data_IF_594923482209
#
_entry.id   IF_594923482209
#
_cell.length_a   1.000
_cell.length_b   1.000
_cell.length_c   1.000
_cell.angle_alpha   90.00
_cell.angle_beta   90.00
_cell.angle_gamma   90.00
#
_symmetry.space_group_name_H-M   'P 1'
#
loop_
_entity.id
_entity.type
_entity.pdbx_description
1 polymer ?
#
# COMPACT_ATOMS: atom_id res chain seq x y z
N UNK A 1 21.17 -9.15 -13.81
CA UNK A 1 21.30 -7.75 -13.48
C UNK A 1 21.96 -6.96 -14.72
N UNK A 2 21.19 -6.43 -14.84
CA UNK A 2 21.07 -5.56 -16.36
C UNK A 2 22.02 -4.28 -16.12
N UNK A 3 22.29 -3.93 -16.92
CA UNK A 3 23.58 -2.39 -16.97
C UNK A 3 22.65 -1.46 -17.51
N UNK A 4 22.27 -0.50 -16.83
CA UNK A 4 21.45 0.89 -16.70
C UNK A 4 23.25 1.77 -17.40
N UNK A 5 22.89 2.25 -19.02
CA UNK A 5 24.33 3.18 -18.90
C UNK A 5 24.98 4.27 -18.57
N UNK A 6 26.09 4.06 -17.46
CA UNK A 6 26.37 4.82 -16.86
C UNK A 6 27.58 3.58 -15.62
N UNK A 7 27.65 2.40 -16.07
CA UNK A 7 28.40 1.83 -15.43
C UNK A 7 28.16 1.28 -13.67
N UNK A 8 27.23 1.77 -13.40
CA UNK A 8 26.40 1.33 -11.47
C UNK A 8 25.51 0.22 -11.88
N UNK A 9 25.89 -0.36 -11.32
CA UNK A 9 25.61 -1.78 -10.83
C UNK A 9 24.22 -1.30 -9.77
N UNK A 10 23.10 -1.29 -10.14
CA UNK A 10 21.75 -0.62 -8.99
C UNK A 10 21.48 -1.84 -8.40
N UNK A 11 21.88 -2.28 -7.60
CA UNK A 11 21.67 -3.74 -7.00
C UNK A 11 19.80 -3.96 -7.12
N UNK A 12 19.18 -4.72 -7.51
CA UNK A 12 17.44 -4.82 -7.72
C UNK A 12 16.77 -4.70 -6.03
N UNK A 13 16.20 -3.64 -6.24
CA UNK A 13 15.42 -3.07 -4.93
C UNK A 13 14.32 -4.12 -4.97
N UNK A 14 14.24 -4.60 -3.61
CA UNK A 14 13.00 -6.19 -2.84
C UNK A 14 12.09 -4.95 -2.64
N UNK A 15 10.59 -5.03 -2.99
CA UNK A 15 9.70 -4.64 -2.58
C UNK A 15 8.61 -5.66 -1.95
N UNK A 16 7.67 -5.26 -0.77
CA UNK A 16 6.76 -6.26 -0.13
C UNK A 16 5.64 -5.44 -0.43
N UNK A 17 4.56 -6.03 -1.32
CA UNK A 17 3.68 -5.32 -1.24
C UNK A 17 2.97 -6.67 -0.89
N UNK A 18 1.44 -5.54 0.76
CA UNK A 18 1.38 -6.37 1.93
C UNK A 18 -0.26 -6.18 1.54
N UNK A 19 -1.08 -7.30 0.92
CA UNK A 19 -2.77 -6.96 1.05
C UNK A 19 -2.92 -7.13 2.78
N UNK A 20 -3.51 -5.91 3.13
CA UNK A 20 -4.44 -5.52 4.69
C UNK A 20 -5.47 -7.13 4.65
N UNK A 21 -5.09 -6.78 5.92
CA UNK A 21 -6.81 -7.92 6.57
C UNK A 21 -6.16 -9.33 6.26
N UNK A 22 -7.16 -10.16 6.57
CA UNK A 22 -7.49 -11.63 6.27
C UNK A 22 -8.66 -11.79 5.52
N UNK A 23 -9.10 -13.18 5.85
CA UNK A 23 -10.42 -14.11 5.88
C UNK A 23 -10.96 -14.31 7.07
N UNK A 24 -10.48 -14.13 8.11
CA UNK A 24 -11.23 -13.94 9.47
C UNK A 24 -10.87 -12.58 10.19
N UNK A 25 -10.66 -12.00 9.86
CA UNK A 25 -10.69 -10.57 9.86
C UNK A 25 -10.35 -9.27 8.96
N UNK A 26 -11.69 -9.42 8.02
CA UNK A 26 -11.39 -9.34 6.61
C UNK A 26 -11.46 -7.18 6.61
N UNK A 27 -11.47 -6.41 7.65
CA UNK A 27 -11.21 -5.81 7.68
C UNK A 27 -12.58 -4.65 7.49
N UNK A 28 -12.75 -2.91 6.85
CA UNK A 28 -13.77 -2.73 6.71
C UNK A 28 -14.68 -3.78 5.62
N UNK A 29 -15.84 -2.55 5.27
CA UNK A 29 -16.60 -3.28 3.84
C UNK A 29 -17.80 -2.69 3.78
N UNK A 30 -18.56 -2.16 2.67
CA UNK A 30 -19.43 -1.86 2.12
C UNK A 30 -20.23 -2.82 1.02
N UNK A 31 -21.61 -2.23 0.73
CA UNK A 31 -21.98 -3.48 0.32
C UNK A 31 -23.22 -2.68 -1.28
N UNK A 32 -23.11 -3.12 -1.91
CA UNK A 32 -23.29 -2.75 -3.44
C UNK A 32 -23.77 -3.62 -3.93
N UNK A 33 -25.33 -3.51 -4.20
CA UNK A 33 -26.58 -4.14 -4.53
C UNK A 33 -26.15 -5.49 -4.49
N UNK A 34 -26.05 -5.68 -3.11
CA UNK A 34 -27.08 -6.50 -2.13
C UNK A 34 -25.40 -7.14 -1.79
N UNK A 35 -24.59 -7.37 -2.63
CA UNK A 35 -23.17 -8.10 -2.58
C UNK A 35 -22.26 -7.20 -1.34
N UNK A 36 -22.00 -7.57 -0.62
CA UNK A 36 -20.99 -7.56 0.74
C UNK A 36 -19.62 -7.35 0.12
N UNK A 37 -19.08 -6.18 -0.26
CA UNK A 37 -17.63 -5.91 -0.31
C UNK A 37 -16.73 -6.00 1.08
N UNK A 38 -15.56 -6.58 0.95
CA UNK A 38 -14.76 -6.51 2.26
C UNK A 38 -13.19 -6.15 1.93
N UNK A 39 -12.40 -5.07 2.66
CA UNK A 39 -11.37 -4.56 2.47
C UNK A 39 -10.53 -5.52 2.16
N UNK A 40 -10.18 -7.07 2.70
CA UNK A 40 -9.58 -7.97 2.30
C UNK A 40 -9.97 -8.28 0.98
N UNK A 41 -11.11 -8.78 0.45
CA UNK A 41 -11.30 -9.20 -1.08
C UNK A 41 -10.67 -7.80 -2.35
N UNK A 42 -10.90 -6.34 -2.15
CA UNK A 42 -9.98 -5.53 -2.05
C UNK A 42 -9.15 -5.41 -2.40
N UNK A 43 -7.97 -5.36 -1.36
CA UNK A 43 -6.40 -5.26 -1.03
C UNK A 43 -5.60 -6.64 -1.84
N UNK A 44 -6.39 -7.90 -1.41
CA UNK A 44 -5.94 -9.22 -2.64
C UNK A 44 -6.26 -9.24 -3.98
N UNK A 45 -7.15 -8.32 -4.45
CA UNK A 45 -7.63 -8.20 -5.79
C UNK A 45 -6.50 -7.17 -6.07
N UNK A 46 -6.61 -5.79 -5.73
CA UNK A 46 -5.59 -4.65 -6.14
C UNK A 46 -3.91 -5.41 -6.20
N UNK A 47 -3.15 -5.98 -5.62
CA UNK A 47 -2.45 -6.68 -5.00
C UNK A 47 -2.17 -7.71 -6.27
N UNK A 48 -2.95 -8.85 -6.66
CA UNK A 48 -2.94 -9.65 -7.26
C UNK A 48 -2.60 -8.92 -8.87
N UNK A 49 -3.25 -7.72 -9.48
CA UNK A 49 -3.49 -7.10 -10.08
C UNK A 49 -2.50 -6.17 -10.43
N UNK A 50 -1.93 -5.75 -9.23
CA UNK A 50 -0.44 -5.11 -10.09
C UNK A 50 0.45 -5.68 -10.24
N UNK A 51 1.05 -6.91 -9.49
CA UNK A 51 1.72 -8.05 -9.79
C UNK A 51 1.70 -8.86 -11.36
N UNK A 52 0.72 -8.96 -11.53
CA UNK A 52 0.32 -9.52 -13.91
C UNK A 52 0.48 -8.43 -14.20
N UNK A 53 0.92 -6.74 -13.51
CA UNK A 53 0.78 -5.80 -14.99
C UNK A 53 2.13 -5.47 -14.84
N UNK A 54 2.72 -6.01 -13.62
CA UNK A 54 4.37 -5.01 -13.35
C UNK A 54 5.40 -6.31 -14.18
N UNK A 55 6.29 -5.18 -14.59
CA UNK A 55 7.02 -5.77 -16.06
C UNK A 55 8.41 -4.49 -15.23
N UNK A 56 8.67 -3.94 -13.67
CA UNK A 56 9.75 -3.26 -13.24
C UNK A 56 10.78 -3.32 -13.42
N UNK A 57 11.93 -3.19 -14.42
CA UNK A 57 12.99 -3.52 -14.53
C UNK A 57 13.99 -2.68 -13.09
N UNK A 58 14.35 -3.69 -12.13
CA UNK A 58 15.07 -3.20 -11.02
C UNK A 58 14.53 -3.12 -9.87
N UNK A 59 13.07 -3.84 -9.80
CA UNK A 59 12.18 -4.37 -8.57
C UNK A 59 12.39 -6.07 -8.58
N UNK A 60 12.78 -6.59 -7.34
CA UNK A 60 11.90 -7.86 -6.99
C UNK A 60 10.64 -7.64 -6.35
N UNK A 61 9.61 -7.92 -6.87
CA UNK A 61 8.12 -7.69 -6.18
C UNK A 61 7.80 -8.37 -5.79
N UNK A 62 7.57 -8.62 -4.35
CA UNK A 62 6.96 -10.14 -3.21
C UNK A 62 5.58 -9.43 -3.11
N UNK A 63 4.66 -10.30 -3.73
CA UNK A 63 3.21 -10.38 -2.95
C UNK A 63 2.88 -11.24 -1.76
N UNK A 64 2.53 -10.34 -0.75
CA UNK A 64 2.72 -10.56 1.25
C UNK A 64 0.62 -10.60 0.98
N UNK A 65 0.38 -11.75 1.48
CA UNK A 65 -1.50 -11.82 2.11
C UNK A 65 -0.88 -11.97 3.51
N UNK A 66 -1.63 -11.49 4.57
CA UNK A 66 -1.93 -11.34 5.70
C UNK A 66 -2.57 -12.93 6.25
N UNK A 67 -1.48 -13.71 6.91
CA UNK A 67 -2.00 -15.68 6.73
C UNK A 67 -2.86 -15.66 8.49
N UNK A 68 -1.79 -14.92 9.44
CA UNK A 68 -1.76 -14.28 11.28
C UNK A 68 -1.71 -13.61 11.50
N UNK A 69 -1.96 -13.23 12.76
CA UNK A 69 -2.18 -11.79 13.23
C UNK A 69 -0.84 -11.75 13.92
N UNK A 70 -0.66 -12.67 14.81
CA UNK A 70 0.46 -12.97 15.88
C UNK A 70 2.24 -13.07 14.96
N UNK A 71 2.04 -13.65 13.76
CA UNK A 71 3.69 -13.48 13.15
C UNK A 71 3.75 -12.85 11.98
N UNK A 72 2.46 -11.89 11.31
CA UNK A 72 2.65 -11.16 10.19
C UNK A 72 4.46 -10.06 10.67
N UNK A 73 5.07 -9.37 11.17
CA UNK A 73 5.83 -8.86 11.56
C UNK A 73 7.16 -9.77 11.06
N UNK A 74 7.17 -11.14 11.82
CA UNK A 74 7.96 -11.69 11.56
C UNK A 74 8.19 -12.48 9.74
N UNK A 75 7.51 -12.82 9.35
CA UNK A 75 6.83 -12.99 8.10
C UNK A 75 7.48 -12.00 7.06
N UNK A 76 7.24 -10.79 7.51
CA UNK A 76 7.61 -9.35 6.31
C UNK A 76 8.53 -9.83 6.91
N UNK A 77 9.55 -9.76 7.91
CA UNK A 77 11.34 -9.26 8.33
C UNK A 77 11.58 -10.61 7.98
N UNK A 78 11.31 -11.73 7.51
CA UNK A 78 11.80 -13.16 6.94
C UNK A 78 12.42 -12.78 5.66
N UNK A 79 11.64 -12.08 4.72
CA UNK A 79 11.44 -11.70 3.21
C UNK A 79 12.71 -11.31 2.96
N UNK A 80 13.32 -10.18 4.00
CA UNK A 80 14.76 -8.92 3.69
C UNK A 80 14.04 -8.50 2.44
N UNK A 81 13.12 -7.59 2.87
CA UNK A 81 12.31 -6.51 1.73
C UNK A 81 13.41 -5.27 2.26
N UNK A 82 13.59 -4.40 0.68
CA UNK A 82 14.13 -3.00 1.46
C UNK A 82 12.97 -1.87 1.92
N UNK A 83 11.81 -2.29 1.06
CA UNK A 83 11.04 -1.55 1.36
C UNK A 83 8.98 -2.80 1.59
N UNK A 84 8.38 -2.09 2.09
CA UNK A 84 7.20 -2.50 2.52
C UNK A 84 6.11 -1.30 2.11
N UNK A 85 4.93 -2.18 1.32
CA UNK A 85 3.83 -0.83 0.82
C UNK A 85 2.44 -1.89 1.78
N UNK A 86 2.23 -1.46 3.08
CA UNK A 86 1.11 -2.10 3.08
C UNK A 86 -0.39 -1.65 2.52
N UNK A 87 -0.95 -2.31 1.57
CA UNK A 87 -2.67 -1.82 1.10
C UNK A 87 -3.46 -1.94 1.81
N UNK A 88 -4.68 -0.81 2.66
CA UNK A 88 -5.30 -1.11 2.78
C UNK A 88 -6.55 0.13 2.32
N UNK A 89 -7.73 0.04 2.66
CA UNK A 89 -8.96 0.83 2.73
C UNK A 89 -9.68 1.46 3.53
N UNK A 90 -10.00 2.98 4.12
CA UNK A 90 -9.95 3.31 5.12
C UNK A 90 -11.37 3.41 5.53
N UNK A 91 -12.03 3.59 6.78
CA UNK A 91 -13.44 3.83 7.18
C UNK A 91 -13.84 4.64 8.46
N UNK A 92 -14.76 5.30 8.59
CA UNK A 92 -14.82 6.42 9.50
C UNK A 92 -16.57 6.46 9.81
N UNK A 93 -17.31 7.33 9.02
CA UNK A 93 -18.73 7.41 9.06
C UNK A 93 -19.86 7.30 8.10
N UNK A 94 -19.27 6.45 7.09
CA UNK A 94 -19.98 6.58 5.98
C UNK A 94 -20.06 8.02 5.13
N UNK A 95 -19.02 8.95 5.40
CA UNK A 95 -19.37 9.71 4.54
C UNK A 95 -17.70 10.51 4.60
N UNK A 96 -16.84 9.93 5.60
CA UNK A 96 -15.51 10.75 5.16
C UNK A 96 -15.19 10.46 4.11
N UNK A 97 -13.93 11.36 3.07
CA UNK A 97 -13.44 11.29 2.05
C UNK A 97 -11.60 11.45 2.06
N UNK A 98 -11.30 11.07 0.81
CA UNK A 98 -9.93 11.85 0.84
C UNK A 98 -8.83 10.63 1.01
N UNK A 99 -7.31 10.77 1.27
CA UNK A 99 -6.31 9.87 0.91
C UNK A 99 -5.83 10.17 2.00
N UNK A 100 -4.82 8.91 2.58
CA UNK A 100 -3.72 9.50 3.59
C UNK A 100 -3.04 8.25 3.53
N UNK A 101 -1.66 8.57 4.14
CA UNK A 101 -0.66 7.90 3.87
C UNK A 101 0.21 7.53 5.33
N UNK A 102 0.25 6.82 5.85
CA UNK A 102 0.57 6.46 7.18
C UNK A 102 2.20 5.55 7.28
N UNK A 103 3.23 6.30 7.99
CA UNK A 103 4.66 6.04 8.37
C UNK A 103 4.77 5.54 10.02
N UNK A 104 6.01 5.20 9.63
CA UNK A 104 6.78 4.76 11.12
C UNK A 104 7.08 6.48 11.64
N UNK A 105 6.71 7.13 12.80
CA UNK A 105 6.87 8.48 13.50
C UNK A 105 8.29 8.47 13.83
N UNK A 106 9.22 7.54 13.93
CA UNK A 106 10.59 7.24 13.93
C UNK A 106 11.60 7.60 12.67
N UNK A 107 10.76 7.19 11.52
CA UNK A 107 11.30 6.62 9.95
C UNK A 107 11.57 7.88 9.03
N UNK A 108 12.65 8.57 8.84
CA UNK A 108 12.60 9.83 8.09
C UNK A 108 12.84 9.60 6.63
N UNK A 109 13.05 7.88 6.46
CA UNK A 109 12.76 7.33 4.98
C UNK A 109 11.39 6.76 4.82
N UNK A 110 10.69 6.94 6.03
CA UNK A 110 9.06 6.49 5.56
C UNK A 110 8.69 7.73 5.28
N UNK A 111 9.02 9.01 5.98
CA UNK A 111 8.31 9.92 5.90
C UNK A 111 8.48 10.22 4.44
N UNK A 112 9.71 10.45 3.92
CA UNK A 112 9.79 11.01 2.61
C UNK A 112 8.94 10.18 1.74
N UNK A 113 9.43 8.72 1.48
CA UNK A 113 8.52 7.74 1.03
C UNK A 113 6.84 7.80 0.79
N UNK A 114 6.03 8.42 2.13
CA UNK A 114 4.83 8.91 2.76
C UNK A 114 4.17 9.67 1.38
N UNK A 115 5.64 10.73 1.69
CA UNK A 115 5.06 12.03 1.20
C UNK A 115 4.79 11.98 0.04
N UNK A 116 5.62 11.30 -0.91
CA UNK A 116 5.90 11.12 -2.61
C UNK A 116 4.39 10.27 -3.04
N UNK A 117 4.55 9.18 -2.42
CA UNK A 117 2.77 8.46 -2.04
C UNK A 117 2.06 9.17 -2.01
N UNK A 118 1.92 9.82 -1.27
CA UNK A 118 0.77 10.97 -1.20
C UNK A 118 -0.09 11.94 -1.93
N UNK A 119 1.35 12.10 -2.67
CA UNK A 119 1.42 13.25 -3.96
C UNK A 119 0.67 12.62 -4.60
N UNK A 120 0.80 11.22 -5.04
CA UNK A 120 0.87 10.29 -6.03
C UNK A 120 -0.65 9.79 -6.31
N UNK A 121 -0.73 9.07 -5.35
CA UNK A 121 -2.39 8.87 -4.45
C UNK A 121 -3.55 9.95 -5.18
N UNK A 122 -3.19 11.04 -4.18
CA UNK A 122 -3.92 12.51 -4.62
C UNK A 122 -4.34 13.01 -6.00
N UNK A 123 -3.19 12.88 -6.98
CA UNK A 123 -2.62 12.83 -8.27
C UNK A 123 -3.93 11.96 -8.94
N UNK A 124 -3.44 10.97 -8.65
CA UNK A 124 -4.50 9.82 -9.83
C UNK A 124 -6.02 10.02 -9.16
N UNK A 125 -6.01 10.08 -8.12
CA UNK A 125 -7.65 9.63 -7.00
C UNK A 125 -8.37 11.00 -7.66
N UNK A 126 -7.58 12.19 -7.19
CA UNK A 126 -8.25 13.05 -7.26
C UNK A 126 -9.82 13.37 -5.94
N UNK A 127 -9.27 12.82 -5.28
CA UNK A 127 -10.15 12.79 -3.57
C UNK A 127 -8.72 13.92 -2.85
N UNK A 128 -9.83 15.13 -2.00
CA UNK A 128 -9.08 15.54 -0.51
C UNK A 128 -7.76 14.88 -0.34
N UNK A 129 -7.00 15.73 0.28
CA UNK A 129 -5.58 15.59 0.41
C UNK A 129 -5.65 15.49 1.78
N UNK A 130 -6.02 14.20 2.85
CA UNK A 130 -5.88 14.34 4.39
C UNK A 130 -4.26 13.93 4.77
N UNK A 131 -3.30 14.14 4.04
CA UNK A 131 -1.96 14.12 4.40
C UNK A 131 -0.81 13.02 4.69
N UNK A 132 -0.18 12.91 5.41
CA UNK A 132 0.88 11.81 5.99
C UNK A 132 0.63 11.69 7.12
N UNK A 133 0.19 10.46 7.51
CA UNK A 133 0.32 10.14 9.06
C UNK A 133 1.43 9.63 10.20
N UNK A 134 2.29 10.16 10.88
CA UNK A 134 3.27 9.81 11.75
C UNK A 134 2.40 8.70 12.93
N UNK A 135 2.91 7.36 13.14
CA UNK A 135 2.05 6.24 13.29
C UNK A 135 3.17 5.79 14.21
N UNK A 136 2.65 5.51 15.95
CA UNK A 136 3.32 5.27 16.43
C UNK A 136 3.14 2.97 16.88
N UNK A 137 4.21 2.24 17.63
CA UNK A 137 3.69 1.06 17.54
C UNK A 137 2.01 0.57 18.18
N UNK A 138 1.37 1.45 18.99
CA UNK A 138 0.53 1.00 19.44
C UNK A 138 -0.81 1.35 19.09
N UNK A 139 -0.53 2.76 18.16
CA UNK A 139 -1.85 3.13 16.92
C UNK A 139 -2.21 1.81 16.28
N UNK A 140 -3.32 1.77 15.26
CA UNK A 140 -3.71 1.21 14.26
C UNK A 140 -3.01 1.41 13.14
N UNK A 141 -3.01 -0.07 12.69
CA UNK A 141 -1.50 -0.11 11.80
C UNK A 141 0.04 0.21 12.21
N UNK A 142 0.21 0.11 13.63
CA UNK A 142 1.84 1.20 13.77
C UNK A 142 2.26 -0.35 14.11
N UNK A 143 2.09 -1.36 14.59
CA UNK A 143 2.66 -2.59 14.84
C UNK A 143 3.59 -3.01 13.54
N UNK A 144 3.15 -2.96 12.14
CA UNK A 144 3.34 -3.39 10.54
C UNK A 144 4.52 -1.74 10.46
N UNK A 145 4.45 -1.10 11.01
CA UNK A 145 5.12 0.06 10.56
C UNK A 145 6.52 0.35 11.22
N UNK A 146 6.40 -0.06 12.64
CA UNK A 146 7.34 0.00 13.83
C UNK A 146 8.18 -1.01 13.49
N UNK A 147 7.58 -2.28 13.44
CA UNK A 147 8.67 -3.26 14.27
C UNK A 147 8.84 -4.30 13.21
N UNK A 148 8.85 -3.75 11.61
CA UNK A 148 9.33 -4.19 10.23
C UNK A 148 11.01 -3.95 10.02
N UNK A 149 11.41 -4.31 9.62
CA UNK A 149 13.02 -4.34 9.14
C UNK A 149 12.92 -3.21 7.37
N UNK A 150 12.24 -3.44 6.76
CA UNK A 150 11.72 -2.55 5.91
C UNK A 150 11.38 -1.25 5.89
N UNK A 151 11.45 -0.20 5.02
CA UNK A 151 11.11 1.12 4.93
C UNK A 151 9.56 1.27 4.41
N UNK A 152 8.65 1.42 5.83
CA UNK A 152 7.52 0.65 5.62
C UNK A 152 6.24 2.39 5.88
N UNK A 153 5.47 1.50 4.47
CA UNK A 153 4.46 3.05 4.37
C UNK A 153 2.78 1.85 4.56
N UNK A 154 1.74 2.81 5.07
CA UNK A 154 0.47 1.83 5.10
C UNK A 154 -0.18 2.77 3.68
N UNK A 155 -0.71 2.45 2.75
CA UNK A 155 -2.05 3.48 2.07
C UNK A 155 -3.16 3.35 2.47
N UNK A 156 -4.11 4.58 2.78
CA UNK A 156 -5.48 4.21 2.63
C UNK A 156 -6.06 5.01 1.54
N UNK A 157 -6.07 4.99 0.65
CA UNK A 157 -6.72 5.68 -0.78
C UNK A 157 -7.85 6.25 -0.67
N UNK A 158 -8.69 5.61 -0.17
CA UNK A 158 -10.29 6.07 -0.05
C UNK A 158 -11.06 5.34 1.12
N UNK A 159 -12.01 5.87 1.80
CA UNK A 159 -12.72 5.41 2.71
C UNK A 159 -13.81 4.35 1.82
N UNK A 160 -13.65 3.14 2.06
CA UNK A 160 -13.95 2.21 1.54
C UNK A 160 -16.15 2.31 1.80
N UNK A 161 -16.47 2.35 2.73
CA UNK A 161 -17.50 2.18 3.42
C UNK A 161 -18.43 3.58 3.26
N UNK A 162 -17.62 4.15 2.03
CA UNK A 162 -18.14 5.35 1.49
C UNK A 162 -18.72 5.17 0.29
N UNK A 163 -18.49 4.10 -0.34
CA UNK A 163 -18.41 3.59 -2.11
C UNK A 163 -20.20 3.02 -1.78
N UNK A 164 -20.70 3.28 -2.71
CA UNK A 164 -21.80 2.61 -2.84
C UNK A 164 -22.26 2.54 -4.34
N UNK A 165 -21.55 2.97 -5.04
CA UNK A 165 -21.59 2.31 -6.99
C UNK A 165 -20.58 1.96 -7.48
N UNK A 166 -20.81 0.59 -8.09
CA UNK A 166 -20.03 -0.63 -8.57
C UNK A 166 -18.92 0.11 -9.61
N UNK A 167 -19.41 0.80 -10.17
CA UNK A 167 -18.60 1.75 -11.58
C UNK A 167 -17.65 2.68 -10.76
N UNK A 168 -18.09 3.22 -9.79
CA UNK A 168 -16.81 4.39 -9.28
C UNK A 168 -15.68 3.45 -8.26
N UNK A 169 -16.59 2.03 -8.05
CA UNK A 169 -15.24 1.08 -7.18
C UNK A 169 -14.36 0.60 -8.03
N UNK A 170 -14.68 0.00 -8.70
CA UNK A 170 -13.47 0.18 -9.88
C UNK A 170 -12.91 0.76 -10.62
N UNK A 171 -13.25 1.80 -11.24
CA UNK A 171 -12.69 2.87 -11.37
C UNK A 171 -11.66 3.55 -10.21
N UNK A 172 -11.95 3.62 -9.11
CA UNK A 172 -11.35 3.76 -8.09
C UNK A 172 -9.77 2.27 -7.85
N UNK A 173 -10.19 1.54 -7.47
CA UNK A 173 -9.63 0.38 -7.76
C UNK A 173 -9.07 0.75 -9.11
N UNK A 174 -8.69 0.87 -9.92
CA UNK A 174 -7.98 0.83 -11.57
C UNK A 174 -6.86 2.40 -10.87
N UNK A 175 -7.46 3.63 -10.85
CA UNK A 175 -6.69 4.66 -10.32
C UNK A 175 -5.63 4.36 -9.08
N UNK A 176 -6.12 3.05 -7.88
CA UNK A 176 -5.14 2.71 -6.84
C UNK A 176 -4.42 2.37 -7.56
N UNK A 177 -4.28 1.46 -8.36
CA UNK A 177 -3.55 0.27 -8.95
C UNK A 177 -2.41 0.96 -10.30
N UNK A 178 -2.57 2.07 -10.85
CA UNK A 178 -1.99 2.93 -11.58
C UNK A 178 -0.94 3.23 -10.83
N UNK A 179 -1.78 4.27 -9.33
CA UNK A 179 -0.78 4.99 -8.57
C UNK A 179 0.37 4.20 -7.74
N UNK A 180 0.51 3.05 -7.46
CA UNK A 180 0.90 2.26 -6.51
C UNK A 180 1.99 1.91 -8.04
N UNK A 181 2.07 1.45 -9.21
CA UNK A 181 2.96 1.48 -10.29
C UNK A 181 3.77 2.29 -10.25
N UNK A 182 2.98 3.99 -10.27
CA UNK A 182 3.89 4.92 -10.31
C UNK A 182 4.88 5.25 -9.49
N UNK A 183 4.01 4.81 -7.95
CA UNK A 183 5.12 4.77 -6.41
C UNK A 183 6.61 3.68 -6.65
N UNK A 184 5.88 2.23 -7.30
CA UNK A 184 6.86 1.34 -7.66
C UNK A 184 8.01 2.02 -8.84
N UNK A 185 7.76 3.08 -9.63
CA UNK A 185 8.54 3.29 -10.63
C UNK A 185 9.25 4.25 -9.62
N UNK A 186 8.91 5.16 -9.08
CA UNK A 186 9.61 5.99 -8.32
C UNK A 186 11.04 5.06 -7.13
N UNK A 187 10.47 4.15 -6.62
CA UNK A 187 11.10 3.48 -5.59
C UNK A 187 12.15 2.61 -6.47
N UNK A 188 12.37 2.34 -8.10
CA UNK A 188 13.55 1.54 -8.45
C UNK A 188 14.38 3.17 -9.49
N UNK A 189 13.77 4.09 -9.27
CA UNK A 189 14.91 5.22 -10.09
C UNK A 189 15.24 6.11 -8.55
N UNK A 190 14.94 6.12 -7.45
CA UNK A 190 15.33 6.91 -6.38
C UNK A 190 15.95 5.92 -5.19
N UNK A 191 17.07 6.85 -4.85
CA UNK A 191 17.24 6.08 -3.35
C UNK A 191 16.35 6.94 -2.03
N UNK A 192 16.23 5.65 -1.29
CA UNK A 192 15.50 6.21 -0.04
C UNK A 192 16.35 6.57 1.44
#
# INVERSE_FOLDING_TARGET
MQKRGDGIMVGTKRVILLAGHNFISPGCNTNIDGKLITEFDLTTHLVAEIFKRERLIGIDLIIKARNDFGNLVNEVNSLNGDILISCHFNAYDRKAQGTEVLYAHTSSKGRKLASVAQDILTKHLGLPDRGIKPTKPEDRGGSILNKTKPVAILIEPFFLDNIKNKDYLEKSIEKVSNAIIEILEYVDKNEL
#
